data_IF_203682981984
#
_entry.id   IF_203682981984
#
_cell.length_a   1.000
_cell.length_b   1.000
_cell.length_c   1.000
_cell.angle_alpha   90.00
_cell.angle_beta   90.00
_cell.angle_gamma   90.00
#
_symmetry.space_group_name_H-M   'P 1'
#
loop_
_entity.id
_entity.type
_entity.pdbx_description
1 polymer ?
#
# COMPACT_ATOMS: atom_id res chain seq x y z
N UNK A 1 -16.52 1.82 -26.37
CA UNK A 1 -16.55 0.19 -26.81
C UNK A 1 -15.98 -1.11 -25.84
N UNK A 2 -17.03 -1.66 -25.55
CA UNK A 2 -16.93 -2.68 -24.42
C UNK A 2 -15.87 -3.90 -24.89
N UNK A 3 -14.35 -3.83 -24.71
CA UNK A 3 -13.51 -4.61 -24.96
C UNK A 3 -14.20 -5.99 -24.17
N UNK A 4 -14.52 -6.88 -24.89
CA UNK A 4 -14.97 -8.43 -24.06
C UNK A 4 -13.29 -9.08 -24.64
N UNK A 5 -13.31 -9.66 -23.19
CA UNK A 5 -11.90 -10.57 -23.02
C UNK A 5 -12.13 -11.73 -24.08
N UNK A 6 -12.82 -11.81 -24.74
CA UNK A 6 -13.44 -13.56 -25.38
C UNK A 6 -13.08 -12.95 -26.47
N UNK A 7 -12.49 -11.73 -27.17
CA UNK A 7 -11.82 -11.20 -28.48
C UNK A 7 -11.28 -12.06 -28.93
N UNK A 8 -10.49 -12.52 -29.87
CA UNK A 8 -9.45 -12.64 -30.54
C UNK A 8 -8.30 -11.54 -30.59
N UNK A 9 -7.21 -11.09 -29.89
CA UNK A 9 -6.41 -10.52 -29.49
C UNK A 9 -5.56 -9.83 -30.34
N UNK A 10 -5.42 -9.41 -31.57
CA UNK A 10 -4.36 -9.10 -32.72
C UNK A 10 -3.85 -7.90 -31.78
N UNK A 11 -2.32 -7.86 -32.40
CA UNK A 11 -1.59 -6.68 -32.25
C UNK A 11 -1.99 -5.71 -31.88
N UNK A 12 -3.11 -4.90 -32.65
CA UNK A 12 -4.06 -3.31 -32.76
C UNK A 12 -4.89 -3.83 -31.84
N UNK A 13 -5.51 -4.14 -31.04
CA UNK A 13 -6.59 -4.56 -30.19
C UNK A 13 -5.78 -5.18 -29.01
N UNK A 14 -5.00 -5.30 -28.56
CA UNK A 14 -3.17 -5.45 -27.66
C UNK A 14 -2.96 -3.85 -27.34
N UNK A 15 -2.39 -2.94 -28.31
CA UNK A 15 -2.15 -1.84 -28.29
C UNK A 15 -3.51 -1.06 -27.59
N UNK A 16 -4.60 -0.94 -28.44
CA UNK A 16 -5.77 -0.08 -28.35
C UNK A 16 -6.27 -0.62 -26.93
N UNK A 17 -5.99 -1.69 -26.15
CA UNK A 17 -6.40 -1.99 -24.48
C UNK A 17 -5.23 -1.69 -23.88
N UNK A 18 -3.72 -1.88 -24.10
CA UNK A 18 -2.68 -1.23 -23.10
C UNK A 18 -2.52 0.22 -23.64
N UNK A 19 -2.80 0.99 -24.29
CA UNK A 19 -2.92 2.29 -24.50
C UNK A 19 -3.38 3.22 -23.71
N UNK A 20 -4.62 2.70 -22.53
CA UNK A 20 -5.13 3.85 -21.72
C UNK A 20 -4.12 3.25 -20.51
N UNK A 21 -3.97 2.14 -19.78
CA UNK A 21 -3.01 1.45 -18.91
C UNK A 21 -1.82 2.45 -18.87
N UNK A 22 -0.99 2.60 -20.16
CA UNK A 22 0.13 3.02 -20.42
C UNK A 22 0.06 4.77 -19.88
N UNK A 23 -1.29 5.43 -20.56
CA UNK A 23 -1.12 6.47 -20.07
C UNK A 23 -1.52 6.81 -19.02
N UNK A 24 -2.07 5.93 -18.13
CA UNK A 24 -2.28 6.38 -16.74
C UNK A 24 -1.21 6.23 -15.92
N UNK A 25 -0.24 5.07 -16.09
CA UNK A 25 0.98 5.13 -15.85
C UNK A 25 1.54 6.07 -15.84
N UNK A 26 2.03 7.03 -16.65
CA UNK A 26 2.84 7.94 -17.51
C UNK A 26 2.28 9.21 -16.76
N UNK A 27 0.81 9.41 -16.48
CA UNK A 27 -0.07 10.81 -15.42
C UNK A 27 0.39 10.20 -14.41
N UNK A 28 0.49 9.15 -13.26
CA UNK A 28 0.72 8.87 -12.51
C UNK A 28 2.11 9.10 -11.51
N UNK A 29 3.08 8.56 -13.39
CA UNK A 29 4.38 9.29 -12.96
C UNK A 29 5.00 10.59 -12.84
N UNK A 30 4.19 11.48 -13.70
CA UNK A 30 4.31 12.69 -13.75
C UNK A 30 3.84 13.37 -12.31
N UNK A 31 2.60 12.68 -11.84
CA UNK A 31 2.18 13.42 -10.65
C UNK A 31 3.64 13.24 -8.99
N UNK A 32 3.76 12.23 -9.13
CA UNK A 32 4.46 11.66 -8.38
C UNK A 32 5.76 12.12 -8.12
N UNK A 33 6.86 12.74 -9.31
CA UNK A 33 7.45 13.37 -9.56
C UNK A 33 7.37 15.36 -9.19
N UNK A 34 5.62 15.27 -9.79
CA UNK A 34 5.54 16.48 -8.94
C UNK A 34 5.52 16.97 -7.91
N UNK A 35 4.76 15.90 -7.29
CA UNK A 35 4.64 15.47 -5.85
C UNK A 35 5.87 15.35 -4.80
N UNK A 36 6.94 15.03 -5.47
CA UNK A 36 7.95 14.59 -4.76
C UNK A 36 9.10 16.03 -5.44
N UNK A 37 8.87 17.04 -6.30
CA UNK A 37 9.42 17.79 -6.31
C UNK A 37 9.23 18.70 -5.41
N UNK A 38 7.70 19.08 -5.50
CA UNK A 38 7.15 20.23 -4.47
C UNK A 38 7.57 19.94 -2.88
N UNK A 39 7.66 18.55 -2.24
CA UNK A 39 7.79 18.28 -1.31
C UNK A 39 8.99 18.79 -1.01
N UNK A 40 10.86 18.30 -1.92
CA UNK A 40 11.57 18.72 -1.89
C UNK A 40 11.58 20.36 -2.28
N UNK A 41 10.96 20.61 -2.55
CA UNK A 41 11.56 22.34 -2.91
C UNK A 41 10.97 23.24 -1.56
N UNK A 42 9.39 22.60 -0.66
CA UNK A 42 9.12 23.20 0.18
C UNK A 42 9.73 23.00 1.21
N UNK A 43 10.18 21.60 2.04
CA UNK A 43 10.56 20.84 2.60
C UNK A 43 12.20 21.38 3.05
N UNK A 44 12.40 20.92 1.54
CA UNK A 44 14.67 20.61 1.90
C UNK A 44 14.66 19.36 1.47
N UNK A 45 16.00 19.32 0.90
CA UNK A 45 16.22 17.73 0.08
C UNK A 45 17.15 17.10 1.41
N UNK A 46 16.95 17.72 2.74
CA UNK A 46 17.28 16.46 3.63
C UNK A 46 15.86 15.79 4.54
N UNK A 47 14.76 16.67 4.24
CA UNK A 47 13.70 16.14 4.61
C UNK A 47 13.12 15.42 4.11
N UNK A 48 13.46 15.38 2.46
CA UNK A 48 12.99 14.13 1.30
C UNK A 48 14.26 13.05 1.38
N UNK A 49 14.73 12.96 1.40
CA UNK A 49 15.73 11.92 2.03
C UNK A 49 15.85 11.51 3.51
N UNK A 50 15.29 11.91 4.55
CA UNK A 50 14.30 11.57 5.55
C UNK A 50 13.24 10.34 4.95
N UNK A 51 12.37 11.28 5.21
CA UNK A 51 11.12 10.37 4.51
C UNK A 51 11.22 9.10 3.73
N UNK A 52 12.44 8.92 2.30
CA UNK A 52 12.80 8.15 1.93
C UNK A 52 13.48 7.21 2.57
N UNK A 53 14.47 6.92 3.55
CA UNK A 53 15.05 6.34 4.62
C UNK A 53 13.92 5.54 5.62
N UNK A 54 12.68 6.07 5.92
CA UNK A 54 11.77 5.21 6.71
C UNK A 54 10.85 4.92 6.23
N UNK A 55 10.32 4.91 4.84
CA UNK A 55 9.38 4.39 3.85
C UNK A 55 9.53 2.69 3.84
N UNK A 56 10.17 1.73 3.25
CA UNK A 56 10.81 0.84 3.81
C UNK A 56 10.64 0.10 4.61
N UNK A 57 10.66 0.44 5.76
CA UNK A 57 10.33 -0.05 7.37
C UNK A 57 9.29 0.14 7.33
N UNK A 58 8.04 1.13 7.62
CA UNK A 58 6.77 1.08 7.02
C UNK A 58 5.85 -0.20 5.72
N UNK A 59 6.91 0.10 5.00
CA UNK A 59 6.00 -1.39 3.84
C UNK A 59 6.36 -2.31 4.80
N UNK A 60 7.48 -2.39 5.06
CA UNK A 60 8.19 -4.07 5.97
C UNK A 60 6.60 -4.52 7.03
N UNK A 61 6.34 -3.41 8.06
CA UNK A 61 5.31 -3.64 8.57
C UNK A 61 4.00 -3.88 8.38
N UNK A 62 3.51 -3.32 7.22
CA UNK A 62 2.33 -3.03 6.62
C UNK A 62 2.26 -4.01 5.47
N UNK A 63 3.76 -5.11 4.88
CA UNK A 63 3.47 -6.38 4.38
C UNK A 63 2.28 -7.24 5.02
N UNK A 64 2.20 -7.36 6.68
CA UNK A 64 1.52 -8.39 7.09
C UNK A 64 -0.06 -7.76 6.71
N UNK A 65 -0.17 -6.63 6.69
CA UNK A 65 -1.56 -6.14 5.78
C UNK A 65 -1.78 -6.73 4.36
N UNK A 66 -1.10 -7.01 3.75
CA UNK A 66 -1.01 -7.60 2.08
C UNK A 66 -1.33 -9.38 2.17
N UNK A 67 -0.67 -9.49 3.22
CA UNK A 67 -0.48 -11.31 3.53
C UNK A 67 -2.27 -12.00 3.94
N UNK A 68 -2.49 -10.68 4.59
CA UNK A 68 -3.79 -11.16 5.60
C UNK A 68 -4.98 -10.73 4.58
N UNK A 69 -4.91 -9.36 3.63
CA UNK A 69 -5.54 -9.18 2.96
C UNK A 69 -5.97 -9.76 1.45
N UNK A 70 -4.78 -10.18 0.77
CA UNK A 70 -4.93 -11.66 -0.57
C UNK A 70 -5.05 -12.42 0.16
N UNK A 71 -4.28 -13.36 0.92
CA UNK A 71 -4.64 -14.77 1.46
C UNK A 71 -6.00 -14.91 2.30
N UNK A 72 -6.80 -13.73 2.86
CA UNK A 72 -7.90 -13.89 3.36
C UNK A 72 -9.25 -13.89 2.35
N UNK A 73 -8.74 -12.51 1.45
CA UNK A 73 -9.74 -13.25 0.23
C UNK A 73 -10.17 -14.06 -0.05
N UNK A 74 -8.52 -14.78 -0.42
CA UNK A 74 -8.35 -15.96 -1.43
C UNK A 74 -9.57 -17.19 -0.17
N UNK A 75 -9.18 -17.38 0.89
CA UNK A 75 -9.78 -18.10 2.23
C UNK A 75 -11.62 -17.51 1.96
N UNK A 76 -11.85 -16.61 2.08
CA UNK A 76 -13.03 -16.40 2.15
C UNK A 76 -13.97 -16.47 0.54
N UNK A 77 -13.38 -16.52 -0.49
CA UNK A 77 -13.67 -16.39 -1.88
C UNK A 77 -14.08 -17.85 -2.22
N UNK A 78 -13.25 -18.93 -1.35
CA UNK A 78 -13.25 -19.96 -1.39
C UNK A 78 -14.92 -20.50 -0.59
N UNK A 79 -14.53 -19.95 0.55
CA UNK A 79 -15.53 -20.58 1.61
C UNK A 79 -17.20 -20.22 1.35
N UNK A 80 -17.32 -18.75 -0.01
CA UNK A 80 -18.32 -18.09 -0.11
C UNK A 80 -18.95 -18.97 -1.64
N UNK A 81 -17.38 -19.40 -2.10
CA UNK A 81 -18.20 -20.84 -3.16
C UNK A 81 -18.50 -22.15 -3.04
N UNK A 82 -18.21 -22.69 -1.40
CA UNK A 82 -18.46 -23.68 -1.29
C UNK A 82 -19.99 -23.52 -0.67
N UNK A 83 -20.36 -22.03 -0.52
CA UNK A 83 -22.17 -21.84 -0.47
C UNK A 83 -22.13 -21.82 1.37
N UNK A 84 -21.10 -21.98 2.14
CA UNK A 84 -21.19 -21.44 3.31
C UNK A 84 -20.81 -19.73 4.16
N UNK A 85 -21.89 -19.54 3.23
CA UNK A 85 -21.87 -18.15 3.49
C UNK A 85 -21.89 -17.27 4.98
N UNK A 86 -22.30 -18.05 6.19
CA UNK A 86 -21.84 -17.56 7.40
C UNK A 86 -20.57 -17.93 8.19
N UNK A 87 -19.90 -18.78 7.89
CA UNK A 87 -18.57 -19.33 7.99
C UNK A 87 -17.64 -17.87 7.28
N UNK A 88 -18.26 -18.20 5.81
CA UNK A 88 -17.12 -16.51 5.11
C UNK A 88 -17.39 -15.42 6.08
N UNK A 89 -18.35 -14.94 6.73
CA UNK A 89 -18.07 -14.03 7.71
C UNK A 89 -18.09 -13.91 8.75
N UNK A 90 -17.93 -14.94 9.33
CA UNK A 90 -16.95 -14.95 10.41
C UNK A 90 -15.50 -15.55 10.54
N UNK A 91 -14.58 -15.73 9.41
CA UNK A 91 -13.32 -15.85 8.64
C UNK A 91 -13.24 -14.09 8.40
N UNK A 92 -14.29 -13.14 7.91
CA UNK A 92 -13.97 -12.11 7.05
C UNK A 92 -13.40 -11.14 8.40
N UNK A 93 -14.98 -11.20 9.37
CA UNK A 93 -14.55 -10.57 10.35
C UNK A 93 -13.36 -10.89 11.73
N UNK A 94 -13.16 -11.49 11.55
CA UNK A 94 -11.89 -12.57 12.23
C UNK A 94 -10.42 -11.88 11.57
N UNK A 95 -10.66 -11.99 10.25
CA UNK A 95 -9.29 -11.31 9.61
C UNK A 95 -9.40 -9.36 10.10
N UNK A 96 -9.96 -9.11 10.09
CA UNK A 96 -10.59 -7.47 9.93
C UNK A 96 -10.08 -7.39 11.46
N UNK A 97 -10.33 -7.86 12.44
CA UNK A 97 -10.44 -8.11 13.65
C UNK A 97 -8.61 -8.18 14.32
N UNK A 98 -8.28 -9.28 13.02
CA UNK A 98 -6.66 -9.39 13.61
C UNK A 98 -5.99 -8.64 13.38
N UNK A 99 -6.35 -7.75 11.72
CA UNK A 99 -5.60 -6.47 11.42
C UNK A 99 -5.47 -5.39 12.60
N UNK A 100 -6.83 -5.17 12.61
CA UNK A 100 -7.03 -3.93 13.91
C UNK A 100 -6.34 -4.10 15.03
N UNK A 101 -5.98 -5.26 15.87
CA UNK A 101 -5.00 -5.93 17.15
C UNK A 101 -3.55 -5.77 16.39
N UNK A 102 -3.40 -6.76 15.20
CA UNK A 102 -1.89 -6.48 14.86
C UNK A 102 -1.29 -5.35 14.34
N UNK A 103 -2.21 -4.07 13.55
CA UNK A 103 -1.38 -3.48 12.92
C UNK A 103 -1.38 -2.41 14.05
N UNK A 104 -2.08 -2.12 15.87
CA UNK A 104 -1.99 -1.35 16.36
C UNK A 104 -0.79 -1.88 17.56
N UNK A 105 -0.69 -3.42 17.75
CA UNK A 105 0.57 -4.04 18.11
C UNK A 105 1.98 -3.51 17.37
N UNK A 106 2.19 -3.64 15.82
CA UNK A 106 3.02 -3.00 14.37
C UNK A 106 3.28 -1.42 15.27
N UNK A 107 2.20 -0.91 15.33
CA UNK A 107 2.26 0.48 15.56
C UNK A 107 2.73 1.35 16.39
N UNK A 108 2.80 0.26 18.10
CA UNK A 108 3.30 0.05 19.28
C UNK A 108 5.01 0.10 19.02
N UNK A 109 4.81 -1.13 18.73
CA UNK A 109 6.43 -1.57 18.55
C UNK A 109 7.17 -0.62 17.60
N UNK A 110 6.74 -0.57 16.54
CA UNK A 110 7.50 0.39 15.06
C UNK A 110 7.64 1.96 15.99
N UNK A 111 6.81 2.39 16.70
CA UNK A 111 7.29 4.26 17.42
C UNK A 111 8.38 3.63 18.37
N UNK A 112 7.84 2.54 18.90
CA UNK A 112 9.17 2.21 19.65
C UNK A 112 10.97 1.78 19.16
N UNK A 113 11.05 1.12 18.42
CA UNK A 113 12.35 0.90 17.44
C UNK A 113 12.61 1.79 16.47
N UNK A 114 11.59 3.39 16.27
CA UNK A 114 12.13 4.14 14.81
C UNK A 114 13.31 4.49 14.91
N UNK A 115 13.35 5.00 16.71
CA UNK A 115 14.78 5.80 16.77
C UNK A 115 16.32 4.96 16.18
N UNK A 116 16.13 3.55 16.80
CA UNK A 116 17.34 2.60 16.84
C UNK A 116 17.37 2.42 15.09
N UNK A 117 16.20 1.89 14.78
CA UNK A 117 16.00 1.77 13.22
C UNK A 117 16.69 2.59 12.21
N UNK A 118 16.13 3.90 12.44
CA UNK A 118 16.42 5.21 11.80
C UNK A 118 18.05 5.31 11.72
N UNK A 119 18.39 4.93 12.92
CA UNK A 119 20.33 4.97 13.34
C UNK A 119 20.81 4.15 12.37
N UNK A 120 20.11 2.80 12.49
CA UNK A 120 20.91 1.59 11.61
C UNK A 120 21.22 1.99 9.76
N UNK A 121 19.58 2.68 9.72
CA UNK A 121 19.40 2.60 8.18
C UNK A 121 20.50 4.10 7.69
N UNK A 122 20.89 4.58 8.75
CA UNK A 122 22.42 5.96 7.82
C UNK A 122 21.85 7.08 8.30
N UNK A 123 20.47 7.29 8.93
CA UNK A 123 19.94 8.66 9.15
C UNK A 123 21.33 9.53 10.03
N UNK A 124 21.38 10.76 9.37
CA UNK A 124 22.34 11.88 10.10
C UNK A 124 21.87 12.23 10.95
N UNK A 125 22.37 13.10 12.18
CA UNK A 125 21.80 13.97 13.40
C UNK A 125 21.18 14.69 12.29
N UNK A 126 21.02 15.48 11.41
CA UNK A 126 19.93 16.27 10.62
C UNK A 126 18.79 15.77 10.50
N UNK A 127 18.83 14.26 10.00
CA UNK A 127 17.69 13.87 9.38
C UNK A 127 16.83 13.03 10.28
N UNK A 128 17.71 12.54 11.36
CA UNK A 128 17.39 11.41 12.46
C UNK A 128 15.78 12.06 13.06
N UNK A 129 15.64 13.20 13.51
CA UNK A 129 14.44 13.78 13.98
C UNK A 129 13.48 14.13 12.62
N UNK A 130 13.76 14.74 11.84
CA UNK A 130 12.72 14.27 10.67
C UNK A 130 12.25 12.76 10.53
N UNK A 131 13.09 12.06 10.44
CA UNK A 131 12.51 10.66 10.30
C UNK A 131 11.75 10.23 11.35
N UNK A 132 12.01 10.73 12.72
CA UNK A 132 11.16 10.38 13.80
C UNK A 132 9.66 10.67 13.47
N UNK A 133 9.64 12.07 13.59
CA UNK A 133 8.55 12.73 12.88
C UNK A 133 7.85 12.43 11.85
N UNK A 134 8.20 11.93 10.85
CA UNK A 134 7.17 11.58 9.60
C UNK A 134 6.97 10.05 9.94
N UNK A 135 8.11 9.33 10.73
CA UNK A 135 7.94 7.83 10.69
C UNK A 135 7.00 7.13 12.08
N UNK A 136 7.02 8.54 13.21
CA UNK A 136 6.08 8.51 14.10
C UNK A 136 4.35 8.55 13.65
N UNK A 137 4.35 9.30 12.92
CA UNK A 137 2.66 9.63 12.60
C UNK A 137 2.29 8.64 11.21
N UNK A 138 2.96 8.11 10.35
CA UNK A 138 2.45 7.04 9.36
C UNK A 138 2.96 5.56 10.33
N UNK A 139 3.47 5.44 11.35
CA UNK A 139 3.00 4.04 12.25
C UNK A 139 1.82 4.31 13.12
N UNK A 140 1.59 5.24 13.52
CA UNK A 140 -0.07 5.97 14.05
C UNK A 140 -0.99 5.24 12.88
N UNK A 141 -0.76 5.56 11.91
CA UNK A 141 -1.72 5.14 10.35
C UNK A 141 -1.35 3.84 9.92
N UNK A 142 -0.51 3.17 10.43
CA UNK A 142 -0.81 1.73 10.19
C UNK A 142 -1.22 0.86 10.17
N UNK A 143 -2.24 0.47 11.41
CA UNK A 143 -3.51 0.01 11.34
C UNK A 143 -4.42 0.20 10.03
N UNK A 144 -4.57 1.45 9.79
CA UNK A 144 -5.71 2.23 8.60
C UNK A 144 -5.04 1.91 7.29
N UNK A 145 -3.70 2.16 6.99
CA UNK A 145 -3.16 1.55 6.16
C UNK A 145 -3.26 0.07 5.88
N UNK A 146 -3.26 -1.29 6.48
CA UNK A 146 -3.21 -2.38 6.90
C UNK A 146 -5.05 -2.73 6.65
N UNK A 147 -5.48 -1.96 6.55
CA UNK A 147 -7.51 -2.33 6.72
C UNK A 147 -7.37 -1.68 5.51
N UNK A 148 -7.13 -0.78 5.29
CA UNK A 148 -7.07 -0.09 3.67
C UNK A 148 -6.87 -1.10 2.55
N UNK A 149 -5.97 -1.64 2.73
CA UNK A 149 -4.93 -2.57 1.57
C UNK A 149 -5.90 -4.16 1.97
N UNK A 150 -6.18 -4.41 3.15
CA UNK A 150 -7.07 -5.57 2.89
C UNK A 150 -8.66 -5.53 2.60
N UNK A 151 -9.18 -4.10 2.39
CA UNK A 151 -10.72 -3.79 2.13
C UNK A 151 -10.45 -4.01 0.28
N UNK A 152 -9.53 -3.29 0.15
CA UNK A 152 -9.17 -3.67 -1.29
C UNK A 152 -9.07 -5.05 -1.69
N UNK A 153 -8.64 -5.83 -1.48
CA UNK A 153 -8.87 -7.42 -2.01
C UNK A 153 -10.34 -7.91 -1.14
N UNK A 154 -10.63 -7.54 0.03
CA UNK A 154 -12.51 -7.72 0.16
C UNK A 154 -13.26 -7.46 -0.49
N UNK A 155 -13.45 -6.01 -1.19
CA UNK A 155 -14.26 -5.38 -1.87
C UNK A 155 -14.45 -6.15 -3.55
N UNK A 156 -13.66 -6.57 -3.75
CA UNK A 156 -13.44 -7.60 -4.91
C UNK A 156 -14.40 -8.86 -4.38
N UNK A 157 -13.59 -9.65 -3.53
CA UNK A 157 -14.69 -10.95 -3.12
C UNK A 157 -15.74 -10.52 -3.03
N UNK A 158 -16.57 -9.17 -2.31
CA UNK A 158 -17.51 -8.88 -2.32
C UNK A 158 -18.72 -8.28 -3.43
N UNK A 159 -17.65 -8.62 -4.92
CA UNK A 159 -18.89 -8.21 -5.82
C UNK A 159 -18.91 -6.66 -5.68
N UNK A 160 -18.41 -5.91 -5.22
CA UNK A 160 -17.94 -4.69 -5.12
C UNK A 160 -16.49 -3.69 -5.42
N UNK A 161 -16.22 -4.31 -6.95
CA UNK A 161 -14.85 -3.69 -7.76
C UNK A 161 -14.78 -2.39 -7.68
N UNK A 162 -16.08 -1.85 -7.78
CA UNK A 162 -16.52 -0.39 -8.54
C UNK A 162 -16.03 0.27 -7.26
N UNK A 163 -17.27 0.00 -6.09
CA UNK A 163 -16.81 0.69 -4.87
C UNK A 163 -15.13 1.05 -3.96
N UNK A 164 -14.04 0.03 -4.23
CA UNK A 164 -12.76 -0.43 -3.89
C UNK A 164 -12.40 0.97 -4.78
N UNK A 165 -12.55 1.35 -6.33
CA UNK A 165 -11.86 2.30 -7.23
C UNK A 165 -12.65 3.45 -6.76
N UNK A 166 -13.58 3.67 -6.57
CA UNK A 166 -14.48 5.11 -5.81
C UNK A 166 -13.45 5.26 -4.68
N UNK A 167 -13.37 4.52 -3.54
CA UNK A 167 -12.65 4.66 -2.45
C UNK A 167 -11.11 4.89 -2.51
N UNK A 168 -10.31 4.13 -3.47
CA UNK A 168 -9.12 4.33 -3.74
C UNK A 168 -9.01 5.89 -4.59
N UNK A 169 -10.05 6.53 -5.28
CA UNK A 169 -9.93 7.25 -5.79
C UNK A 169 -9.84 9.23 -4.61
N UNK A 170 -11.20 8.57 -3.92
CA UNK A 170 -11.25 9.52 -2.92
C UNK A 170 -10.48 9.73 -1.37
N UNK A 171 -10.13 8.53 -1.77
CA UNK A 171 -8.46 8.82 -0.70
C UNK A 171 -7.05 9.42 -1.07
N UNK A 172 -6.87 9.11 -2.56
CA UNK A 172 -5.96 10.18 -3.25
C UNK A 172 -6.36 11.32 -3.47
N UNK A 173 -7.39 11.58 -3.30
CA UNK A 173 -7.78 12.94 -3.29
C UNK A 173 -7.49 13.73 -2.64
N UNK A 174 -7.89 13.18 -1.25
CA UNK A 174 -7.99 13.38 0.07
C UNK A 174 -6.71 14.13 0.59
N UNK A 175 -5.81 12.79 0.26
CA UNK A 175 -4.34 12.64 0.52
C UNK A 175 -3.75 14.19 -0.16
N UNK A 176 -4.39 14.32 -1.63
CA UNK A 176 -3.49 15.35 -2.00
C UNK A 176 -4.50 16.89 -1.96
N UNK A 177 -5.22 16.92 -1.77
CA UNK A 177 -6.23 18.21 -0.75
C UNK A 177 -5.63 18.35 0.84
N UNK A 178 -5.01 17.48 1.32
CA UNK A 178 -4.23 17.99 2.78
C UNK A 178 -2.86 17.74 2.45
N UNK A 179 -2.25 17.32 1.63
CA UNK A 179 -0.93 17.84 1.38
C UNK A 179 -0.57 19.06 0.72
N UNK A 180 -1.61 19.63 0.01
CA UNK A 180 -1.87 20.79 -0.92
C UNK A 180 -1.93 21.70 0.50
N UNK A 181 -3.16 21.59 1.57
CA UNK A 181 -3.20 22.34 2.96
C UNK A 181 -2.37 22.35 3.44
N UNK A 182 -1.60 21.19 4.20
CA UNK A 182 -0.69 21.39 5.80
C UNK A 182 0.50 21.56 4.99
N UNK A 183 1.03 21.51 4.06
CA UNK A 183 2.82 21.40 3.28
C UNK A 183 2.64 22.87 3.04
N UNK A 184 1.57 22.94 1.78
CA UNK A 184 1.94 24.64 1.10
C UNK A 184 1.03 25.70 1.58
N UNK A 185 -0.11 25.10 2.63
CA UNK A 185 -1.31 26.58 2.87
C UNK A 185 -0.65 26.94 4.44
N UNK A 186 -0.20 25.66 5.21
CA UNK A 186 -0.36 25.60 6.41
C UNK A 186 1.52 25.62 6.63
N UNK A 187 2.41 25.05 5.71
CA UNK A 187 3.59 25.29 5.84
C UNK A 187 4.03 24.08 6.81
N UNK A 188 3.42 23.20 7.26
CA UNK A 188 3.52 22.14 8.14
C UNK A 188 5.12 21.34 8.07
N UNK A 189 5.39 21.74 6.79
CA UNK A 189 6.35 20.66 6.41
C UNK A 189 6.12 19.26 6.24
N UNK A 190 7.14 18.24 6.63
CA UNK A 190 7.29 16.56 6.54
C UNK A 190 6.04 16.48 7.55
N UNK A 191 5.81 16.65 8.71
CA UNK A 191 4.88 16.57 9.55
C UNK A 191 3.65 16.60 9.11
N UNK A 192 3.41 17.52 8.08
CA UNK A 192 2.05 17.94 7.39
C UNK A 192 1.82 16.85 6.37
N UNK A 193 2.99 16.49 5.64
CA UNK A 193 2.73 15.34 4.49
C UNK A 193 2.62 14.21 5.04
N UNK A 194 2.96 14.12 6.42
CA UNK A 194 2.75 13.09 7.20
C UNK A 194 1.01 12.60 7.57
N UNK A 195 0.90 13.79 8.42
CA UNK A 195 -0.99 13.63 8.32
C UNK A 195 -1.64 13.45 6.86
N UNK A 196 -1.32 14.23 6.36
CA UNK A 196 -2.29 13.99 5.12
C UNK A 196 -2.06 12.67 4.59
N UNK A 197 -1.14 11.73 4.68
CA UNK A 197 -1.20 10.82 4.28
C UNK A 197 -1.93 9.57 5.31
N UNK A 198 -1.85 9.27 6.71
CA UNK A 198 -2.46 9.46 7.77
C UNK A 198 -3.41 9.36 7.57
N UNK A 199 -4.44 10.91 7.23
CA UNK A 199 -5.72 11.08 6.98
C UNK A 199 -6.20 10.61 6.09
N UNK A 200 -5.61 10.34 4.95
CA UNK A 200 -6.17 9.89 3.54
C UNK A 200 -6.27 8.09 3.73
N UNK A 201 -5.25 6.98 4.64
CA UNK A 201 -5.49 6.45 5.00
C UNK A 201 -6.68 5.87 6.24
N UNK A 202 -7.03 6.99 6.29
CA UNK A 202 -8.32 6.93 7.53
C UNK A 202 -9.07 6.79 6.72
N UNK A 203 -9.65 7.87 6.02
CA UNK A 203 -10.87 7.56 5.29
C UNK A 203 -10.95 5.99 4.23
N UNK A 204 -9.47 5.85 3.76
CA UNK A 204 -9.86 4.66 2.70
C UNK A 204 -10.03 3.60 3.46
N UNK A 205 -9.34 3.33 5.09
CA UNK A 205 -9.93 2.32 6.22
C UNK A 205 -11.68 2.44 6.91
N UNK A 206 -12.10 3.61 6.84
CA UNK A 206 -13.01 3.48 7.41
C UNK A 206 -14.31 3.38 6.59
N UNK A 207 -14.51 4.44 5.54
CA UNK A 207 -15.19 4.37 4.28
C UNK A 207 -16.00 2.61 4.10
N UNK A 208 -14.97 1.74 3.98
CA UNK A 208 -15.49 0.18 3.94
C UNK A 208 -15.58 -0.48 5.01
N UNK A 209 -15.08 -0.16 5.66
CA UNK A 209 -15.18 -0.45 7.40
C UNK A 209 -16.81 0.00 8.12
N UNK A 210 -17.19 1.11 7.70
CA UNK A 210 -18.47 1.65 7.97
C UNK A 210 -19.56 0.66 6.88
N UNK A 211 -19.35 0.97 5.64
CA UNK A 211 -19.90 -0.64 4.88
C UNK A 211 -20.16 -1.85 5.08
N UNK A 212 -19.50 -2.26 5.56
CA UNK A 212 -19.20 -3.62 6.19
C UNK A 212 -20.01 -4.17 7.66
N UNK A 213 -20.07 -2.73 8.79
CA UNK A 213 -20.82 -2.82 9.63
C UNK A 213 -22.39 -2.34 9.16
N UNK A 214 -22.75 -1.86 8.14
CA UNK A 214 -24.05 -1.63 8.08
C UNK A 214 -24.98 -2.80 7.16
N UNK A 215 -26.05 -2.33 7.11
CA UNK A 215 -26.51 -3.56 6.05
C UNK A 215 -26.04 -3.28 5.17
N UNK A 216 -26.05 -3.91 4.06
CA UNK A 216 -25.31 -3.69 2.33
C UNK A 216 -25.73 -4.94 1.66
N UNK A 217 -25.78 -4.91 0.54
CA UNK A 217 -26.62 -5.76 -0.45
C UNK A 217 -25.24 -6.48 -0.67
N UNK A 218 -24.27 -7.09 -0.11
CA UNK A 218 -22.75 -7.60 -0.29
C UNK A 218 -23.14 -8.93 0.47
N UNK A 219 -22.73 -9.93 -0.15
CA UNK A 219 -22.11 -11.46 0.48
C UNK A 219 -21.36 -11.00 1.94
N UNK A 220 -21.04 -10.14 2.15
CA UNK A 220 -19.67 -10.04 3.50
C UNK A 220 -20.31 -9.08 4.65
N UNK A 221 -20.81 -9.39 5.94
CA UNK A 221 -21.17 -8.62 6.80
C UNK A 221 -20.06 -8.98 8.32
N UNK A 222 -19.80 -7.85 8.35
CA UNK A 222 -19.02 -7.82 9.81
C UNK A 222 -19.97 -8.30 10.78
N UNK A 223 -19.68 -9.65 11.59
CA UNK A 223 -20.38 -10.33 12.84
C UNK A 223 -19.30 -10.65 14.18
N UNK A 224 -19.94 -11.11 14.76
CA UNK A 224 -19.21 -11.88 16.22
C UNK A 224 -18.52 -13.12 15.57
N UNK A 225 -17.34 -13.33 15.85
CA UNK A 225 -16.48 -14.03 15.36
C UNK A 225 -15.80 -14.75 16.37
N UNK A 226 -15.41 -16.20 16.62
CA UNK A 226 -14.71 -16.78 17.37
C UNK A 226 -13.26 -16.90 16.62
N UNK A 227 -12.01 -16.74 17.64
CA UNK A 227 -10.75 -16.80 17.36
C UNK A 227 -10.88 -18.60 16.80
N UNK A 228 -10.61 -18.47 15.49
CA UNK A 228 -9.87 -19.94 14.41
C UNK A 228 -8.70 -19.54 13.68
N UNK A 229 -7.26 -20.31 14.57
CA UNK A 229 -6.26 -20.29 14.18
C UNK A 229 -5.65 -20.42 13.56
N UNK A 230 -6.48 -21.97 13.21
CA UNK A 230 -5.80 -22.08 11.71
C UNK A 230 -6.60 -21.88 10.40
N UNK A 231 -7.31 -21.23 10.79
CA UNK A 231 -7.98 -20.28 9.66
C UNK A 231 -7.09 -19.03 9.32
N UNK A 232 -6.89 -18.38 10.86
CA UNK A 232 -5.56 -17.38 10.46
C UNK A 232 -4.17 -18.18 9.41
N UNK A 233 -3.97 -19.06 9.74
CA UNK A 233 -2.79 -19.70 8.98
C UNK A 233 -3.03 -20.21 7.65
N UNK A 234 -3.89 -20.42 7.70
CA UNK A 234 -4.33 -20.97 6.40
C UNK A 234 -4.68 -19.72 5.42
N UNK A 235 -5.20 -18.37 5.40
CA UNK A 235 -5.03 -16.90 5.54
C UNK A 235 -3.46 -16.58 5.17
N UNK A 236 -2.81 -16.78 6.26
CA UNK A 236 -1.33 -16.00 5.84
C UNK A 236 -0.54 -17.12 5.57
N UNK A 237 -0.74 -18.15 5.24
CA UNK A 237 0.37 -18.94 3.77
C UNK A 237 -0.09 -19.03 2.90
N UNK A 238 -1.79 -18.39 2.29
CA UNK A 238 -1.98 -18.12 1.24
C UNK A 238 -1.50 -16.83 0.81
N UNK A 239 -1.55 -15.66 1.87
CA UNK A 239 -0.99 -14.36 1.33
C UNK A 239 0.24 -14.01 1.31
N UNK A 240 1.48 -15.41 2.21
CA UNK A 240 2.97 -15.46 2.59
C UNK A 240 3.37 -14.45 0.73
N UNK A 241 3.33 -15.01 0.43
CA UNK A 241 3.76 -14.90 -1.45
C UNK A 241 3.70 -13.50 -1.44
N UNK A 242 2.35 -12.80 -1.31
CA UNK A 242 2.54 -11.16 -1.36
C UNK A 242 3.50 -10.20 -0.19
N UNK A 243 3.14 -10.93 1.02
CA UNK A 243 4.27 -10.30 2.03
C UNK A 243 5.60 -10.52 1.48
N UNK A 244 6.28 -11.77 1.04
CA UNK A 244 7.65 -11.96 0.71
C UNK A 244 8.01 -10.99 -0.58
N UNK A 245 7.02 -10.46 -1.19
CA UNK A 245 7.19 -9.68 -2.35
C UNK A 245 7.44 -8.70 -1.84
N UNK A 246 6.45 -8.09 -1.21
CA UNK A 246 6.73 -6.47 -0.91
C UNK A 246 8.14 -6.32 -0.05
N UNK A 247 8.20 -7.04 1.20
CA UNK A 247 9.38 -7.49 2.26
C UNK A 247 10.07 -7.29 0.67
N UNK A 248 10.68 -7.97 -0.09
CA UNK A 248 11.91 -8.37 -0.98
C UNK A 248 12.25 -6.99 -1.76
N UNK A 249 10.37 -6.50 -2.21
CA UNK A 249 10.85 -4.56 -2.74
C UNK A 249 11.29 -3.81 -1.08
N UNK A 250 11.10 -3.92 -0.14
CA UNK A 250 11.74 -3.29 0.72
C UNK A 250 13.24 -2.83 1.02
N UNK A 251 13.64 -4.19 1.19
CA UNK A 251 14.77 -4.30 1.38
C UNK A 251 15.75 -4.33 0.31
N UNK A 252 15.42 -4.45 -1.16
CA UNK A 252 16.00 -3.51 -2.04
C UNK A 252 16.15 -2.54 -2.00
N UNK A 253 15.16 -2.29 -1.96
CA UNK A 253 14.95 -0.44 -1.35
C UNK A 253 15.90 0.05 -0.83
N UNK A 254 15.99 -0.75 0.71
CA UNK A 254 16.86 -0.03 1.75
C UNK A 254 18.49 -0.41 1.29
N UNK A 255 18.88 -1.64 1.12
CA UNK A 255 19.78 -1.83 0.52
C UNK A 255 20.75 -0.47 -0.59
N UNK A 256 19.31 -0.60 -1.45
CA UNK A 256 19.76 1.02 -2.74
C UNK A 256 20.15 2.18 -2.25
N UNK A 257 19.34 2.45 -0.77
CA UNK A 257 19.48 3.74 -0.32
C UNK A 257 20.58 3.67 0.71
N UNK A 258 21.04 2.69 1.34
CA UNK A 258 22.41 2.53 2.21
C UNK A 258 23.78 2.93 1.29
N UNK A 259 23.92 1.98 0.03
CA UNK A 259 24.44 2.14 -1.07
C UNK A 259 25.11 3.00 -1.57
N UNK A 260 23.77 3.89 -1.74
CA UNK A 260 23.80 5.81 -2.64
C UNK A 260 24.23 6.50 -1.21
N UNK A 261 23.89 6.50 0.17
CA UNK A 261 24.78 7.34 0.73
C UNK A 261 25.87 6.51 0.81
N UNK A 262 26.69 5.92 1.33
CA UNK A 262 27.76 5.23 1.29
C UNK A 262 28.14 6.01 0.14
N UNK A 263 27.79 6.20 -1.32
CA UNK A 263 28.85 6.54 -2.44
C UNK A 263 28.26 7.99 -2.65
N UNK A 264 27.33 8.94 -2.22
CA UNK A 264 27.49 10.26 -2.32
C UNK A 264 28.08 11.25 -1.54
N UNK A 265 27.97 10.43 -0.26
CA UNK A 265 28.95 11.83 0.52
C UNK A 265 27.79 13.03 1.04
N UNK A 266 28.45 14.09 1.20
CA UNK A 266 27.50 14.72 1.69
C UNK A 266 26.67 15.22 0.59
N UNK A 267 26.90 14.84 -1.01
CA UNK A 267 25.80 15.28 -2.03
C UNK A 267 24.83 14.39 -2.04
N UNK A 268 24.62 13.39 -1.26
CA UNK A 268 23.15 12.24 -1.35
C UNK A 268 22.25 13.07 -1.71
N UNK A 269 21.71 14.50 -0.84
CA UNK A 269 20.87 15.08 -1.31
C UNK A 269 20.15 15.32 -2.46
N UNK A 270 21.13 15.62 -3.16
CA UNK A 270 20.99 16.40 -4.97
C UNK A 270 20.65 14.95 -5.82
N UNK A 271 21.48 13.76 -5.51
CA UNK A 271 21.72 12.60 -6.31
C UNK A 271 20.21 11.32 -6.01
N UNK A 272 19.76 12.03 -4.52
CA UNK A 272 18.51 11.55 -4.56
C UNK A 272 17.48 12.29 -5.20
N UNK A 273 17.20 13.35 -5.68
CA UNK A 273 16.56 14.05 -6.47
C UNK A 273 16.51 13.73 -7.67
N UNK A 274 17.61 13.27 -8.21
CA UNK A 274 17.82 12.66 -10.05
C UNK A 274 17.16 11.34 -9.86
N UNK A 275 17.92 10.50 -9.02
CA UNK A 275 17.78 9.39 -8.67
C UNK A 275 15.92 8.78 -8.67
N UNK A 276 15.26 9.38 -7.79
CA UNK A 276 14.05 8.95 -7.17
C UNK A 276 13.11 9.49 -8.88
N UNK A 277 13.68 10.46 -9.20
CA UNK A 277 12.91 10.65 -10.92
C UNK A 277 13.01 9.26 -11.50
N UNK A 278 14.48 8.81 -11.69
CA UNK A 278 14.72 7.71 -12.34
C UNK A 278 14.05 6.24 -11.74
N UNK A 279 14.15 6.02 -10.26
CA UNK A 279 13.09 5.18 -9.48
C UNK A 279 11.78 5.21 -10.05
N UNK A 280 10.93 5.74 -9.89
CA UNK A 280 9.78 6.31 -10.27
C UNK A 280 9.46 6.23 -12.04
N UNK A 281 10.45 5.84 -12.15
CA UNK A 281 10.54 5.65 -13.66
C UNK A 281 10.11 4.24 -14.51
N UNK A 282 11.13 3.65 -13.13
CA UNK A 282 11.72 2.12 -13.30
C UNK A 282 10.92 1.55 -12.51
N UNK A 283 10.31 1.78 -11.24
CA UNK A 283 9.91 1.11 -10.23
C UNK A 283 8.28 1.12 -10.07
N UNK A 284 7.31 2.65 -10.71
CA UNK A 284 6.59 2.75 -10.75
C UNK A 284 5.97 2.18 -11.83
N UNK A 285 6.24 1.44 -13.07
CA UNK A 285 6.05 0.95 -14.09
C UNK A 285 6.64 -0.09 -14.11
N UNK A 286 7.50 -1.04 -13.45
CA UNK A 286 7.61 -2.56 -13.42
C UNK A 286 6.73 -2.46 -12.27
N UNK A 287 6.46 -2.28 -11.28
CA UNK A 287 5.38 -3.37 -10.15
C UNK A 287 4.26 -3.62 -11.06
N UNK A 288 3.53 -2.24 -11.19
CA UNK A 288 1.82 -1.81 -11.16
C UNK A 288 2.03 -3.08 -13.06
N UNK A 289 3.07 -2.95 -13.71
CA UNK A 289 2.77 -4.03 -14.61
C UNK A 289 3.14 -5.47 -14.44
N UNK A 290 4.19 -6.12 -12.92
CA UNK A 290 4.24 -7.21 -12.59
C UNK A 290 3.19 -7.57 -11.53
N UNK A 291 2.87 -6.80 -11.09
CA UNK A 291 1.94 -7.12 -9.67
C UNK A 291 0.12 -7.47 -10.57
N UNK A 292 -0.09 -6.00 -11.23
CA UNK A 292 -1.27 -6.52 -12.00
C UNK A 292 -1.30 -7.97 -13.03
N UNK A 293 -0.18 -8.34 -13.75
CA UNK A 293 -0.11 -9.45 -14.50
C UNK A 293 -0.22 -10.52 -13.48
N UNK A 294 -0.11 -11.08 -11.75
CA UNK A 294 0.34 -11.88 -11.42
C UNK A 294 -1.61 -12.57 -11.14
N UNK A 295 -2.33 -11.87 -10.83
CA UNK A 295 -3.70 -12.10 -11.02
C UNK A 295 -4.31 -13.18 -11.97
N UNK A 296 -4.03 -13.45 -12.89
CA UNK A 296 -4.67 -14.20 -13.98
C UNK A 296 -3.71 -15.06 -14.74
N UNK A 297 -2.44 -15.72 -13.90
CA UNK A 297 -1.75 -16.85 -14.67
C UNK A 297 -1.32 -17.90 -13.36
N UNK A 298 -2.66 -18.30 -12.97
CA UNK A 298 -2.56 -19.77 -12.68
C UNK A 298 -3.69 -20.37 -12.93
N UNK A 299 -3.89 -21.39 -13.91
CA UNK A 299 -4.87 -22.26 -13.85
C UNK A 299 -5.29 -22.05 -15.58
N UNK A 300 -5.27 -22.85 -16.92
CA UNK A 300 -4.30 -24.06 -16.78
C UNK A 300 -3.26 -23.98 -17.52
N UNK A 301 -1.99 -24.75 -17.58
CA UNK A 301 -1.15 -25.65 -18.66
C UNK A 301 -0.06 -26.18 -18.13
N UNK A 302 -0.15 -27.14 -17.03
CA UNK A 302 0.38 -28.21 -16.68
C UNK A 302 0.07 -29.49 -17.44
N UNK A 303 -0.64 -29.58 -18.73
CA UNK A 303 -0.97 -30.47 -19.28
C UNK A 303 -0.85 -30.07 -20.64
N UNK A 304 0.02 -30.79 -21.83
CA UNK A 304 0.37 -30.65 -22.79
C UNK A 304 1.23 -29.53 -23.40
#
# INVERSE_FOLDING_TARGET
MTISLSDHFGYKKLIQFTLPTIAMMIFTSIYGIVDGLFISNIVGSEAFAAVNLILPVIMVLGSFGFMIGTGGSALVSKTLGENHKKRANEYFSMLIYLMILSGILFAIIGILFLRPIAGILGATEGMLETCIIYGAILMVGLPSFMLQNSFQSFLVVAEKPRMGLVISIISGITNMVFDFLLVYVFQFGVAGAGVATLLSQIVGAIIPMIYFIRENDSPLKLVKTSFDFKAILKASMNGASEMVTNISVSLVSMLYNWQLLRLSGERWSCCLRNYYVCRFYLFGNLYGVFCWNRTYYWIPLWCK
#
